data_IF_688405571274
#
_entry.id   IF_688405571274
#
_cell.length_a   1.000
_cell.length_b   1.000
_cell.length_c   1.000
_cell.angle_alpha   90.00
_cell.angle_beta   90.00
_cell.angle_gamma   90.00
#
_symmetry.space_group_name_H-M   'P 1'
#
loop_
_entity.id
_entity.type
_entity.pdbx_description
1 polymer ?
#
# COMPACT_ATOMS: atom_id res chain seq x y z
N UNK A 1 -12.97 -20.98 -7.77
CA UNK A 1 -13.59 -19.90 -6.59
C UNK A 1 -14.41 -19.18 -7.30
N UNK A 2 -15.77 -18.79 -7.24
CA UNK A 2 -16.63 -17.71 -7.57
C UNK A 2 -16.24 -16.74 -7.41
N UNK A 3 -15.69 -15.57 -8.57
CA UNK A 3 -15.05 -13.76 -8.03
C UNK A 3 -16.42 -13.25 -7.72
N UNK A 4 -16.28 -12.50 -6.58
CA UNK A 4 -17.43 -11.14 -6.61
C UNK A 4 -16.79 -10.05 -7.32
N UNK A 5 -15.77 -9.69 -7.61
CA UNK A 5 -15.32 -8.40 -8.11
C UNK A 5 -14.33 -8.57 -9.04
N UNK A 6 -13.71 -7.63 -9.77
CA UNK A 6 -12.58 -7.59 -10.88
C UNK A 6 -12.31 -6.27 -11.25
N UNK A 7 -10.72 -6.21 -11.14
CA UNK A 7 -10.30 -4.82 -11.47
C UNK A 7 -10.74 -4.41 -13.30
N UNK A 8 -11.39 -2.81 -13.40
CA UNK A 8 -11.64 -2.61 -14.39
C UNK A 8 -10.08 -1.40 -14.98
N UNK A 9 -9.45 -2.02 -15.67
CA UNK A 9 -8.58 -1.28 -16.47
C UNK A 9 -8.67 0.21 -17.04
N UNK A 10 -8.57 1.14 -16.75
CA UNK A 10 -8.84 2.57 -17.94
C UNK A 10 -8.13 2.16 -18.86
N UNK A 11 -7.08 1.77 -19.33
CA UNK A 11 -6.79 1.58 -20.91
C UNK A 11 -7.65 0.40 -21.36
N UNK A 12 -8.72 -0.43 -20.60
CA UNK A 12 -10.08 -1.21 -21.29
C UNK A 12 -11.01 -0.25 -21.50
N UNK A 13 -11.12 0.69 -20.43
CA UNK A 13 -11.61 1.70 -21.28
C UNK A 13 -11.46 2.93 -22.47
N UNK A 14 -10.38 3.00 -22.37
CA UNK A 14 -9.87 3.59 -23.64
C UNK A 14 -10.21 3.12 -25.23
N UNK A 15 -9.69 2.00 -25.12
CA UNK A 15 -10.09 1.11 -25.89
C UNK A 15 -11.91 1.17 -26.74
N UNK A 16 -12.76 1.05 -25.94
CA UNK A 16 -13.86 0.89 -25.74
C UNK A 16 -14.66 2.46 -26.22
N UNK A 17 -13.94 3.59 -25.69
CA UNK A 17 -14.87 5.08 -25.15
C UNK A 17 -15.19 5.13 -27.31
N UNK A 18 -14.24 5.04 -28.22
CA UNK A 18 -13.97 5.59 -29.42
C UNK A 18 -14.93 4.52 -29.89
N UNK A 19 -15.43 3.28 -29.93
CA UNK A 19 -16.15 2.12 -30.43
C UNK A 19 -17.43 2.47 -30.71
N UNK A 20 -18.39 1.98 -30.90
CA UNK A 20 -19.85 2.25 -31.49
C UNK A 20 -20.00 0.98 -30.02
N UNK A 21 -21.68 1.73 -29.24
CA UNK A 21 -22.25 1.32 -28.41
C UNK A 21 -22.64 -0.11 -28.31
N UNK A 22 -22.78 -0.73 -29.47
CA UNK A 22 -23.11 -2.32 -29.51
C UNK A 22 -22.05 -3.06 -29.27
N UNK A 23 -20.80 -2.62 -29.52
CA UNK A 23 -18.83 -3.32 -29.53
C UNK A 23 -18.98 -3.03 -28.38
N UNK A 24 -19.24 -1.93 -27.77
CA UNK A 24 -18.80 -1.82 -26.42
C UNK A 24 -19.59 -2.58 -25.27
N UNK A 25 -20.79 -2.52 -25.37
CA UNK A 25 -21.56 -3.55 -24.61
C UNK A 25 -21.54 -5.60 -25.02
N UNK A 26 -21.10 -5.92 -26.34
CA UNK A 26 -20.64 -7.22 -26.56
C UNK A 26 -19.59 -6.74 -25.97
N UNK A 27 -18.75 -6.47 -25.73
CA UNK A 27 -16.83 -6.63 -24.60
C UNK A 27 -17.38 -6.45 -23.53
N UNK A 28 -18.15 -5.92 -23.11
CA UNK A 28 -18.44 -5.44 -21.47
C UNK A 28 -18.98 -6.80 -20.78
N UNK A 29 -20.11 -7.32 -21.48
CA UNK A 29 -21.12 -8.56 -21.61
C UNK A 29 -20.11 -9.90 -22.04
N UNK A 30 -19.00 -9.92 -22.41
CA UNK A 30 -17.91 -10.81 -22.93
C UNK A 30 -17.25 -10.65 -21.49
N UNK A 31 -16.58 -9.69 -20.84
CA UNK A 31 -15.58 -9.66 -19.77
C UNK A 31 -16.64 -10.12 -18.74
N UNK A 32 -17.99 -9.96 -18.40
CA UNK A 32 -18.81 -10.28 -17.55
C UNK A 32 -18.99 -11.66 -17.10
N UNK A 33 -19.28 -12.23 -18.22
CA UNK A 33 -19.07 -13.73 -18.48
C UNK A 33 -17.89 -14.55 -18.19
N UNK A 34 -16.98 -14.04 -18.71
CA UNK A 34 -15.58 -14.54 -18.59
C UNK A 34 -14.68 -14.47 -17.10
N UNK A 35 -14.73 -13.42 -16.34
CA UNK A 35 -14.75 -13.34 -15.21
C UNK A 35 -15.57 -13.68 -14.29
N UNK A 36 -17.07 -13.71 -14.26
CA UNK A 36 -17.49 -14.13 -13.16
C UNK A 36 -18.30 -15.94 -13.73
N UNK A 37 -18.30 -16.30 -14.73
CA UNK A 37 -18.78 -17.95 -14.97
C UNK A 37 -17.67 -18.63 -16.27
N UNK A 38 -16.73 -18.03 -15.68
CA UNK A 38 -15.27 -18.67 -16.77
C UNK A 38 -16.05 -19.03 -17.84
N UNK A 39 -16.66 -18.45 -18.93
CA UNK A 39 -17.53 -18.55 -19.76
C UNK A 39 -16.99 -17.57 -20.91
N UNK A 40 -16.77 -18.15 -22.31
CA UNK A 40 -16.60 -17.97 -23.21
C UNK A 40 -17.08 -17.71 -24.55
N UNK A 41 -17.87 -16.06 -24.38
CA UNK A 41 -19.27 -16.31 -25.59
C UNK A 41 -18.44 -16.04 -26.92
N UNK A 42 -19.10 -15.92 -27.99
CA UNK A 42 -19.22 -15.75 -29.56
C UNK A 42 -19.02 -14.10 -29.88
N UNK A 43 -18.26 -13.76 -30.41
CA UNK A 43 -18.09 -12.34 -30.80
C UNK A 43 -17.79 -12.18 -32.31
N UNK A 44 -18.17 -11.18 -32.67
CA UNK A 44 -18.13 -10.24 -33.93
C UNK A 44 -16.35 -9.68 -33.94
N UNK A 45 -15.91 -9.92 -35.28
CA UNK A 45 -14.84 -9.65 -35.22
C UNK A 45 -13.86 -8.79 -34.87
N UNK A 46 -14.97 -7.31 -34.49
CA UNK A 46 -14.26 -6.13 -33.75
C UNK A 46 -13.90 -6.42 -32.22
N UNK A 47 -15.16 -6.75 -31.50
CA UNK A 47 -15.22 -7.23 -30.39
C UNK A 47 -14.51 -8.28 -29.81
N UNK A 48 -14.01 -9.51 -30.58
CA UNK A 48 -13.17 -10.77 -30.34
C UNK A 48 -11.71 -9.56 -30.48
N UNK A 49 -11.18 -8.95 -31.30
CA UNK A 49 -10.17 -8.40 -30.91
C UNK A 49 -9.99 -7.34 -29.48
N UNK A 50 -10.63 -6.47 -29.27
CA UNK A 50 -10.90 -5.88 -27.82
C UNK A 50 -10.72 -6.73 -27.24
N UNK A 51 -11.55 -8.11 -27.04
CA UNK A 51 -11.58 -9.27 -25.92
C UNK A 51 -10.59 -9.63 -25.32
N UNK A 52 -9.68 -9.99 -26.57
CA UNK A 52 -8.85 -10.60 -26.81
C UNK A 52 -7.48 -9.62 -25.73
N UNK A 53 -7.51 -9.18 -25.93
CA UNK A 53 -6.69 -8.02 -25.45
C UNK A 53 -6.50 -7.94 -23.77
N UNK A 54 -8.18 -7.81 -23.93
CA UNK A 54 -8.42 -7.68 -21.87
C UNK A 54 -8.50 -9.11 -21.77
N UNK A 55 -9.01 -10.20 -21.88
CA UNK A 55 -8.72 -11.50 -21.75
C UNK A 55 -7.27 -11.66 -21.10
N UNK A 56 -6.40 -11.20 -21.57
CA UNK A 56 -4.91 -11.60 -21.69
C UNK A 56 -4.63 -11.19 -20.39
N UNK A 57 -4.74 -9.80 -20.32
CA UNK A 57 -4.86 -8.79 -18.64
C UNK A 57 -5.22 -9.76 -17.63
N UNK A 58 -6.33 -10.31 -17.73
CA UNK A 58 -6.99 -10.86 -16.65
C UNK A 58 -6.34 -12.54 -16.76
N UNK A 59 -5.72 -12.94 -17.65
CA UNK A 59 -5.65 -14.34 -17.16
C UNK A 59 -3.99 -14.10 -16.27
N UNK A 60 -3.33 -13.35 -17.51
CA UNK A 60 -2.07 -12.99 -16.34
C UNK A 60 -2.17 -12.33 -14.96
N UNK A 61 -3.24 -11.76 -14.32
CA UNK A 61 -3.56 -11.50 -13.30
C UNK A 61 -4.38 -12.58 -12.51
N UNK A 62 -4.95 -13.34 -13.39
CA UNK A 62 -5.21 -15.14 -12.69
C UNK A 62 -4.25 -15.46 -12.06
N UNK A 63 -3.19 -15.78 -13.45
CA UNK A 63 -1.63 -16.68 -13.13
C UNK A 63 -1.13 -16.11 -11.67
N UNK A 64 -1.03 -14.52 -11.48
CA UNK A 64 -0.30 -13.82 -10.62
C UNK A 64 -0.67 -14.37 -9.03
N UNK A 65 -1.89 -14.28 -9.46
CA UNK A 65 -2.95 -14.59 -7.73
C UNK A 65 -2.84 -16.05 -7.21
N UNK A 66 -2.78 -16.80 -8.60
CA UNK A 66 -2.68 -18.52 -8.18
C UNK A 66 -1.00 -18.66 -7.65
N UNK A 67 0.06 -18.47 -8.23
CA UNK A 67 1.30 -18.72 -8.11
C UNK A 67 1.40 -17.96 -6.47
N UNK A 68 0.78 -16.69 -5.88
CA UNK A 68 0.63 -16.38 -5.13
C UNK A 68 -0.41 -17.03 -4.07
N UNK A 69 -1.33 -17.86 -4.33
CA UNK A 69 -2.04 -18.48 -3.50
C UNK A 69 -0.91 -19.74 -3.08
N UNK A 70 -0.56 -20.07 -4.01
CA UNK A 70 0.29 -21.12 -3.74
C UNK A 70 1.49 -20.93 -2.97
N UNK A 71 2.35 -19.96 -2.73
CA UNK A 71 3.61 -19.72 -2.34
C UNK A 71 2.83 -19.64 -1.07
N UNK A 72 1.80 -18.94 -0.59
CA UNK A 72 1.35 -18.92 0.51
C UNK A 72 0.76 -20.44 1.20
N UNK A 73 0.22 -21.13 0.75
CA UNK A 73 -0.14 -22.62 1.00
C UNK A 73 1.34 -23.47 1.27
N UNK A 74 2.41 -22.99 0.55
CA UNK A 74 3.30 -23.96 1.13
C UNK A 74 4.58 -23.09 1.93
N UNK A 75 4.26 -21.94 2.87
CA UNK A 75 4.72 -21.72 3.68
C UNK A 75 4.01 -21.84 4.99
N UNK A 76 2.28 -22.46 4.28
CA UNK A 76 1.46 -22.22 5.44
C UNK A 76 1.90 -24.19 5.55
N UNK A 77 2.28 -24.86 4.49
CA UNK A 77 2.80 -26.29 5.13
C UNK A 77 3.75 -26.01 6.38
N UNK A 78 4.98 -24.99 5.98
CA UNK A 78 6.19 -24.82 6.50
C UNK A 78 5.69 -24.47 8.32
N UNK A 79 4.51 -24.05 8.31
CA UNK A 79 3.67 -23.44 9.90
C UNK A 79 4.86 -22.28 10.05
N UNK A 80 3.96 -21.25 10.53
CA UNK A 80 4.87 -19.73 10.84
C UNK A 80 5.05 -19.59 12.13
N UNK A 81 4.79 -20.57 13.13
CA UNK A 81 5.40 -20.08 14.37
C UNK A 81 6.66 -20.91 14.96
N UNK A 82 7.64 -20.10 15.36
CA UNK A 82 9.10 -20.93 15.31
C UNK A 82 8.65 -22.32 15.96
N UNK A 83 9.00 -23.24 15.92
CA UNK A 83 9.23 -24.24 16.99
C UNK A 83 9.26 -23.49 18.27
N UNK A 84 8.80 -23.62 19.20
CA UNK A 84 9.46 -23.74 21.01
C UNK A 84 10.71 -24.15 20.78
N UNK A 85 11.41 -23.76 21.15
CA UNK A 85 13.01 -24.18 21.54
C UNK A 85 12.65 -25.67 22.25
N UNK A 86 13.25 -26.98 22.03
CA UNK A 86 12.82 -27.55 23.52
C UNK A 86 13.81 -27.03 24.38
N UNK A 87 13.63 -27.06 26.03
CA UNK A 87 14.27 -27.27 26.74
C UNK A 87 15.57 -28.13 27.10
N UNK A 88 16.91 -27.92 26.45
CA UNK A 88 17.49 -28.60 26.82
C UNK A 88 19.04 -27.69 26.69
N UNK A 89 18.78 -26.46 27.22
CA UNK A 89 20.54 -26.19 27.88
C UNK A 89 19.92 -24.87 28.26
N UNK A 90 20.78 -24.68 29.93
CA UNK A 90 20.44 -23.89 30.84
C UNK A 90 21.24 -22.72 29.71
N UNK A 91 21.01 -21.96 28.94
CA UNK A 91 21.76 -20.49 28.90
C UNK A 91 21.54 -18.97 29.63
N UNK A 92 23.08 -19.32 30.05
CA UNK A 92 23.35 -18.48 30.96
C UNK A 92 23.43 -16.96 30.14
N UNK A 93 22.81 -16.07 30.90
CA UNK A 93 22.32 -14.89 30.59
C UNK A 93 23.85 -13.78 30.12
N UNK A 94 24.50 -13.92 28.94
CA UNK A 94 25.94 -13.54 28.44
C UNK A 94 25.19 -12.14 28.05
N UNK A 95 25.72 -10.87 28.62
CA UNK A 95 25.52 -9.71 28.14
C UNK A 95 26.37 -9.25 27.74
N UNK A 96 27.00 -9.32 26.35
CA UNK A 96 27.51 -8.67 26.07
C UNK A 96 27.17 -7.93 24.34
N UNK A 97 28.14 -6.33 24.95
CA UNK A 97 27.64 -5.65 24.07
C UNK A 97 27.68 -5.81 22.56
N UNK A 98 26.91 -5.25 21.18
CA UNK A 98 27.05 -5.62 19.92
C UNK A 98 28.23 -4.53 19.91
N UNK A 99 29.63 -5.33 19.15
CA UNK A 99 30.80 -4.80 18.86
C UNK A 99 30.46 -4.83 16.84
N UNK A 100 30.46 -3.53 16.84
CA UNK A 100 30.80 -3.63 14.93
C UNK A 100 31.58 -4.29 14.42
N UNK A 101 31.41 -5.07 13.83
CA UNK A 101 32.19 -5.81 12.27
C UNK A 101 31.56 -5.33 11.07
N UNK A 102 32.07 -4.29 10.10
CA UNK A 102 32.86 -4.44 8.86
C UNK A 102 32.12 -5.90 7.65
N UNK A 103 31.51 -4.85 6.59
CA UNK A 103 31.73 -5.44 5.26
C UNK A 103 32.01 -6.46 4.83
N UNK A 104 31.45 -7.14 4.32
CA UNK A 104 32.50 -7.88 2.93
C UNK A 104 31.78 -7.98 1.82
N UNK A 105 32.62 -7.45 0.53
CA UNK A 105 32.62 -7.57 -0.87
C UNK A 105 32.89 -8.82 -1.32
N UNK A 106 31.96 -8.97 -2.46
CA UNK A 106 31.61 -8.56 -3.73
C UNK A 106 31.72 -9.92 -4.33
N UNK A 107 30.53 -10.30 -5.40
CA UNK A 107 31.15 -10.62 -6.87
C UNK A 107 30.03 -10.00 -7.82
N UNK A 108 30.37 -9.14 -8.85
CA UNK A 108 29.61 -8.78 -9.74
C UNK A 108 30.00 -9.64 -11.00
N UNK A 109 28.38 -9.42 -12.08
CA UNK A 109 28.24 -9.85 -13.43
C UNK A 109 27.54 -8.35 -14.33
N UNK A 110 28.60 -7.55 -14.61
CA UNK A 110 28.89 -6.77 -15.79
C UNK A 110 27.23 -7.32 -16.81
N UNK A 111 27.00 -6.24 -17.59
CA UNK A 111 27.07 -4.57 -18.27
C UNK A 111 25.53 -4.42 -18.95
N UNK A 112 25.01 -3.07 -18.76
CA UNK A 112 24.90 -2.17 -20.20
C UNK A 112 24.25 -0.65 -19.68
N UNK A 113 25.31 0.05 -20.42
CA UNK A 113 25.22 1.69 -19.94
C UNK A 113 23.76 2.07 -20.71
N UNK A 114 22.85 2.83 -19.95
CA UNK A 114 22.57 3.92 -20.72
C UNK A 114 22.63 5.25 -19.63
N UNK A 115 23.65 6.24 -19.77
CA UNK A 115 24.18 7.14 -19.09
C UNK A 115 22.94 7.92 -19.85
N UNK A 116 21.64 8.71 -18.56
CA UNK A 116 21.30 10.15 -19.43
C UNK A 116 21.39 10.97 -17.92
N UNK A 117 22.64 11.91 -18.04
CA UNK A 117 22.88 12.71 -17.22
C UNK A 117 21.45 13.89 -17.69
N UNK A 118 20.64 14.21 -16.66
CA UNK A 118 19.81 15.27 -16.63
C UNK A 118 19.40 15.92 -15.43
N UNK A 119 19.58 16.48 -14.76
CA UNK A 119 18.94 17.85 -14.01
C UNK A 119 17.82 17.32 -13.14
N UNK A 120 18.70 17.81 -11.94
CA UNK A 120 18.09 18.72 -10.71
C UNK A 120 16.63 19.61 -11.22
N UNK A 121 15.54 18.88 -10.74
CA UNK A 121 14.37 20.18 -11.31
C UNK A 121 13.60 19.01 -9.88
N UNK A 122 14.21 19.66 -8.83
CA UNK A 122 14.08 19.45 -7.08
C UNK A 122 12.26 20.70 -6.88
N UNK A 123 11.30 20.36 -7.50
CA UNK A 123 10.19 21.02 -6.61
C UNK A 123 8.75 20.40 -6.96
N UNK A 124 8.48 19.74 -7.72
CA UNK A 124 6.95 19.42 -8.68
C UNK A 124 7.05 18.04 -8.10
N UNK A 125 7.42 17.28 -7.51
CA UNK A 125 6.95 15.61 -7.64
C UNK A 125 7.28 15.50 -6.04
N UNK A 126 7.83 16.33 -5.19
CA UNK A 126 7.71 15.58 -4.06
C UNK A 126 6.24 16.31 -3.26
N UNK A 127 5.46 17.77 -3.93
CA UNK A 127 4.10 18.12 -3.53
C UNK A 127 3.66 17.21 -3.83
N UNK A 128 3.83 16.62 -4.70
CA UNK A 128 1.99 15.34 -5.36
C UNK A 128 2.02 14.56 -4.24
N UNK A 129 3.17 14.09 -4.17
CA UNK A 129 3.34 12.88 -3.15
C UNK A 129 3.35 13.20 -1.25
N UNK A 130 3.50 14.62 -1.62
CA UNK A 130 3.03 14.75 -0.25
C UNK A 130 1.80 15.21 0.21
N UNK A 131 1.12 15.17 -0.89
CA UNK A 131 -0.66 15.51 -0.69
C UNK A 131 -1.28 14.12 -0.53
N UNK A 132 -0.90 13.71 -1.79
CA UNK A 132 -1.34 11.83 -1.69
C UNK A 132 -1.06 11.17 -0.30
N UNK A 133 0.13 11.61 -0.07
CA UNK A 133 0.36 10.80 2.10
C UNK A 133 -1.08 11.67 2.41
N UNK A 134 -0.90 13.07 2.83
CA UNK A 134 -1.79 12.93 3.74
C UNK A 134 -3.56 12.84 3.07
N UNK A 135 -3.54 13.00 2.39
CA UNK A 135 -4.77 12.40 1.12
C UNK A 135 -5.31 11.04 2.21
N UNK A 136 -4.59 10.39 2.08
CA UNK A 136 -4.46 8.99 2.04
C UNK A 136 -4.58 8.78 4.33
N UNK A 137 -3.96 9.36 4.98
CA UNK A 137 -4.23 9.33 6.06
C UNK A 137 -5.57 10.19 6.92
N UNK A 138 -5.37 11.03 6.08
CA UNK A 138 -7.12 11.64 6.54
C UNK A 138 -8.69 10.64 6.06
N UNK A 139 -8.19 10.02 4.91
CA UNK A 139 -9.52 9.75 4.35
C UNK A 139 -10.05 8.09 3.87
N UNK A 140 -8.65 7.23 3.82
CA UNK A 140 -8.78 5.93 3.26
C UNK A 140 -8.73 5.29 5.03
N UNK A 141 -8.16 5.63 5.90
CA UNK A 141 -8.31 4.74 7.35
C UNK A 141 -9.50 4.99 8.30
N UNK A 142 -10.59 5.07 8.11
CA UNK A 142 -11.47 6.56 8.60
C UNK A 142 -11.75 5.06 10.38
N UNK A 143 -11.91 4.00 10.05
CA UNK A 143 -12.00 2.92 11.33
C UNK A 143 -10.51 2.83 11.83
N UNK A 144 -9.08 3.68 11.42
CA UNK A 144 -8.13 3.66 12.33
C UNK A 144 -7.99 4.99 12.80
N UNK A 145 -8.43 5.45 12.14
CA UNK A 145 -8.59 7.25 12.97
C UNK A 145 -9.69 7.70 14.36
N UNK A 146 -10.45 6.34 14.39
CA UNK A 146 -11.62 7.14 15.07
C UNK A 146 -10.94 6.10 16.33
N UNK A 147 -10.15 4.76 16.40
CA UNK A 147 -9.17 4.47 17.39
C UNK A 147 -8.07 5.33 18.08
N UNK A 148 -7.51 5.79 17.19
CA UNK A 148 -6.42 6.80 17.30
C UNK A 148 -7.22 7.96 18.23
N UNK A 149 -8.14 8.71 17.67
CA UNK A 149 -8.79 9.72 18.67
C UNK A 149 -8.86 9.08 20.05
N UNK A 150 -9.86 7.82 19.62
CA UNK A 150 -10.43 7.08 21.18
C UNK A 150 -8.90 6.91 22.06
N UNK A 151 -7.79 6.37 21.52
CA UNK A 151 -6.74 6.11 22.58
C UNK A 151 -5.96 7.26 22.73
N UNK A 152 -5.73 8.59 22.13
CA UNK A 152 -5.12 9.28 22.39
C UNK A 152 -5.92 10.30 22.54
N UNK A 153 -7.04 10.52 22.71
CA UNK A 153 -7.93 11.59 23.80
C UNK A 153 -7.82 13.10 22.63
N UNK A 154 -7.87 13.14 21.40
CA UNK A 154 -7.70 14.46 20.48
C UNK A 154 -8.85 14.08 19.87
N UNK A 155 -9.36 15.47 19.35
CA UNK A 155 -9.95 15.80 18.18
C UNK A 155 -9.78 15.46 16.42
N UNK A 156 -10.82 15.06 16.13
CA UNK A 156 -10.33 14.98 15.07
C UNK A 156 -9.40 16.26 13.95
N UNK A 157 -9.76 17.57 14.40
CA UNK A 157 -8.82 18.43 14.12
C UNK A 157 -7.67 18.37 14.23
N UNK A 158 -6.60 18.22 15.08
CA UNK A 158 -5.93 18.08 15.98
C UNK A 158 -4.90 16.11 15.24
N UNK A 159 -5.72 15.72 14.84
CA UNK A 159 -5.54 14.11 14.72
C UNK A 159 -5.24 14.97 13.26
N UNK A 160 -5.55 15.63 12.75
CA UNK A 160 -5.03 16.12 11.05
C UNK A 160 -3.73 17.20 11.08
N UNK A 161 -4.29 17.79 12.17
CA UNK A 161 -2.88 18.58 12.43
C UNK A 161 -1.58 17.64 12.48
N UNK A 162 -2.09 16.79 13.70
CA UNK A 162 -0.16 15.72 13.97
C UNK A 162 -0.09 14.73 12.39
N UNK A 163 -1.44 14.60 11.76
CA UNK A 163 -0.76 14.06 10.56
C UNK A 163 -0.21 15.01 9.66
N UNK A 164 -0.17 15.88 9.06
CA UNK A 164 0.39 16.99 8.72
C UNK A 164 1.85 17.42 9.48
N UNK A 165 1.78 17.39 10.60
CA UNK A 165 3.29 17.49 11.31
C UNK A 165 4.02 16.63 11.23
N UNK A 166 3.56 15.19 11.17
CA UNK A 166 4.21 13.56 10.51
C UNK A 166 5.06 13.89 9.14
N UNK A 167 4.17 13.99 8.26
CA UNK A 167 4.48 14.29 6.66
C UNK A 167 5.96 15.67 6.70
N UNK A 168 5.57 17.02 7.49
CA UNK A 168 6.57 17.84 7.29
C UNK A 168 7.63 17.23 8.18
N UNK A 169 8.10 16.90 8.81
CA UNK A 169 8.65 15.89 9.92
C UNK A 169 9.61 15.04 9.13
N UNK A 170 8.84 14.19 8.24
CA UNK A 170 9.23 13.34 7.18
C UNK A 170 10.22 13.83 5.82
N UNK A 171 9.40 14.71 5.40
CA UNK A 171 10.52 15.62 4.30
C UNK A 171 11.72 16.00 4.73
N UNK A 172 11.65 16.63 6.45
CA UNK A 172 12.60 16.97 6.33
C UNK A 172 14.06 16.49 6.81
N UNK A 173 13.69 14.71 6.73
CA UNK A 173 14.39 13.91 6.98
C UNK A 173 14.99 13.12 5.63
N UNK A 174 13.97 13.27 4.32
CA UNK A 174 14.77 12.88 3.00
C UNK A 174 14.12 11.64 2.83
N UNK A 175 12.82 11.47 3.91
CA UNK A 175 12.33 10.01 3.33
C UNK A 175 10.99 10.36 2.83
N UNK A 176 11.26 10.88 1.62
CA UNK A 176 9.55 11.20 0.84
C UNK A 176 9.07 9.68 0.14
N UNK A 177 10.07 8.68 -0.11
CA UNK A 177 10.12 7.28 -0.59
C UNK A 177 9.26 6.25 -0.25
N UNK A 178 8.38 6.19 0.25
CA UNK A 178 7.68 5.02 0.71
C UNK A 178 7.22 4.09 -0.30
N UNK A 179 7.76 2.59 0.19
CA UNK A 179 7.11 2.02 -0.65
C UNK A 179 5.95 1.52 -0.19
N UNK A 180 4.91 1.72 0.50
CA UNK A 180 3.76 1.07 0.37
C UNK A 180 2.70 1.96 1.53
N UNK A 181 1.74 2.47 1.11
CA UNK A 181 0.72 3.10 2.09
C UNK A 181 0.55 2.72 3.46
N UNK A 182 0.54 1.15 3.37
CA UNK A 182 0.42 0.69 4.85
C UNK A 182 1.33 0.79 5.73
N UNK A 183 2.52 0.75 5.69
CA UNK A 183 3.74 0.98 6.04
C UNK A 183 3.77 2.74 6.53
N UNK A 184 3.30 3.55 6.01
CA UNK A 184 3.27 5.07 6.04
C UNK A 184 2.21 5.53 7.48
N UNK A 185 0.84 4.15 7.08
CA UNK A 185 0.06 4.63 8.31
C UNK A 185 0.47 3.83 9.49
N UNK A 186 1.35 2.74 9.73
CA UNK A 186 2.18 1.95 10.87
C UNK A 186 3.28 2.96 11.39
N UNK A 187 3.75 4.04 10.38
CA UNK A 187 4.85 4.89 11.46
C UNK A 187 4.49 5.96 11.60
N UNK A 188 3.12 6.12 11.11
CA UNK A 188 2.51 7.35 11.51
C UNK A 188 2.02 6.96 13.10
N UNK A 189 1.46 5.88 13.33
CA UNK A 189 0.96 5.28 14.76
C UNK A 189 1.78 5.27 15.75
N UNK A 190 3.10 4.71 15.25
CA UNK A 190 4.11 5.09 16.01
C UNK A 190 4.59 5.74 16.13
N UNK A 191 4.37 7.05 15.73
CA UNK A 191 5.05 8.46 15.74
C UNK A 191 4.27 9.42 16.71
N UNK A 192 2.80 9.30 16.47
CA UNK A 192 1.77 9.69 17.24
C UNK A 192 2.22 9.14 18.93
N UNK A 193 2.11 7.67 18.98
CA UNK A 193 2.87 7.47 20.23
C UNK A 193 3.88 7.98 21.04
N UNK A 194 4.66 8.58 20.64
CA UNK A 194 6.00 9.17 21.05
C UNK A 194 5.44 10.85 20.93
N UNK A 195 4.75 11.04 20.80
CA UNK A 195 4.29 12.61 20.15
C UNK A 195 3.09 13.01 20.59
N UNK A 196 2.86 12.90 22.10
CA UNK A 196 1.31 12.77 22.18
C UNK A 196 0.73 14.30 22.06
N UNK A 197 -0.17 14.65 22.04
CA UNK A 197 -1.42 16.24 21.81
C UNK A 197 -0.39 16.59 23.35
N UNK A 198 0.19 17.76 23.15
CA UNK A 198 0.12 18.82 24.37
C UNK A 198 -1.49 19.44 24.26
N UNK A 199 -2.12 18.91 25.71
CA UNK A 199 -2.60 19.42 25.51
C UNK A 199 -2.55 20.86 25.78
N UNK A 200 -3.38 21.67 24.55
CA UNK A 200 -3.46 23.11 25.61
C UNK A 200 -4.33 23.20 26.51
N UNK A 201 -3.60 23.62 27.75
CA UNK A 201 -4.84 24.07 28.68
C UNK A 201 -5.80 24.82 28.32
N UNK A 202 -6.74 24.09 28.44
CA UNK A 202 -8.21 24.77 28.55
C UNK A 202 -8.83 25.62 29.54
N UNK A 203 -8.35 26.90 29.49
CA UNK A 203 -8.53 28.01 30.57
C UNK A 203 -9.48 27.50 31.51
N UNK A 204 -8.90 28.14 32.97
CA UNK A 204 -9.38 28.13 34.39
C UNK A 204 -11.17 28.38 33.53
N UNK A 205 -11.53 27.48 34.11
CA UNK A 205 -12.94 27.92 34.77
C UNK A 205 -12.63 28.38 36.28
N UNK A 206 -12.73 29.98 36.07
CA UNK A 206 -13.01 30.11 37.61
C UNK A 206 -14.24 29.67 38.04
N UNK A 207 -14.09 29.18 39.52
CA UNK A 207 -15.09 29.24 40.06
C UNK A 207 -15.38 30.84 40.61
N UNK A 208 -16.98 30.46 40.13
CA UNK A 208 -17.66 32.07 40.72
C UNK A 208 -18.25 31.12 42.24
N UNK A 209 -17.96 31.30 42.97
CA UNK A 209 -18.69 31.21 44.54
C UNK A 209 -19.95 32.54 44.34
N UNK A 210 -21.01 31.60 44.62
CA UNK A 210 -22.62 33.05 45.47
C UNK A 210 -23.39 31.81 45.87
#
# INVERSE_FOLDING_TARGET
MQRESFVFYESWYEILRDERQEVQWEVIRAIMEYVFNNNLIELKPNAKMAFKFIKRDIDRANDKYEEYLEKQRENGKRGGRPKKPKETQKTQAFFEKPTETQKSLNVNVNENVNVNKNVNNNSSYGESEILRIKNFLKTKQQIQMDRLMMQHKISKEDLFLKIDEFVEKKVSWGEVNWPNDSEIAKNFEFWLSKNPNKATPNGRSKRSVF
#
